data_IF_737518559294
#
_entry.id   IF_737518559294
#
_cell.length_a   1.000
_cell.length_b   1.000
_cell.length_c   1.000
_cell.angle_alpha   90.00
_cell.angle_beta   90.00
_cell.angle_gamma   90.00
#
_symmetry.space_group_name_H-M   'P 1'
#
loop_
_entity.id
_entity.type
_entity.pdbx_description
1 polymer ?
#
# COMPACT_ATOMS: atom_id res chain seq x y z
N UNK A 1 -5.26 10.10 -4.29
CA UNK A 1 -6.25 9.14 -3.22
C UNK A 1 -6.49 10.26 -2.07
N UNK A 2 -7.37 10.29 -0.98
CA UNK A 2 -7.46 10.66 0.21
C UNK A 2 -8.46 9.97 1.46
N UNK A 3 -7.41 10.00 2.67
CA UNK A 3 -7.64 9.17 4.08
C UNK A 3 -9.58 9.49 3.80
N UNK A 4 -10.34 8.39 4.82
CA UNK A 4 -11.23 8.23 4.96
C UNK A 4 -11.67 9.77 5.81
N UNK A 5 -13.04 10.45 5.82
CA UNK A 5 -13.24 11.99 5.79
C UNK A 5 -13.69 11.88 7.55
N UNK A 6 -14.25 10.52 8.34
CA UNK A 6 -14.04 10.55 9.63
C UNK A 6 -13.19 9.85 10.07
N UNK A 7 -11.74 9.58 9.65
CA UNK A 7 -10.05 9.50 10.20
C UNK A 7 -9.64 11.22 10.19
N UNK A 8 -9.69 11.61 9.01
CA UNK A 8 -9.60 12.94 9.10
C UNK A 8 -9.86 13.99 10.00
N UNK A 9 -11.25 13.77 10.21
CA UNK A 9 -12.10 14.42 11.37
C UNK A 9 -11.71 14.89 12.76
N UNK A 10 -10.75 13.32 12.73
CA UNK A 10 -10.30 13.06 14.59
C UNK A 10 -9.41 13.65 14.50
N UNK A 11 -9.11 14.86 16.34
CA UNK A 11 -8.36 15.25 16.67
C UNK A 11 -6.63 14.57 16.30
N UNK A 12 -5.93 15.66 16.24
CA UNK A 12 -4.16 15.17 16.13
C UNK A 12 -3.81 14.40 17.14
N UNK A 13 -4.08 14.50 18.11
CA UNK A 13 -3.93 13.91 19.24
C UNK A 13 -4.49 12.14 19.25
N UNK A 14 -5.28 11.89 18.53
CA UNK A 14 -6.02 10.66 18.19
C UNK A 14 -4.90 10.06 17.61
N UNK A 15 -4.15 10.77 16.57
CA UNK A 15 -3.70 10.14 15.42
C UNK A 15 -2.09 9.68 16.05
N UNK A 16 -1.94 10.85 17.30
CA UNK A 16 -0.49 10.87 17.74
C UNK A 16 -0.51 9.48 19.02
N UNK A 17 -1.95 9.42 19.42
CA UNK A 17 -1.89 8.21 20.09
C UNK A 17 -1.69 7.56 19.60
N UNK A 18 -2.50 6.72 18.33
CA UNK A 18 -2.06 5.56 17.26
C UNK A 18 -0.49 5.37 17.27
N UNK A 19 0.12 6.57 16.68
CA UNK A 19 1.39 6.37 16.35
C UNK A 19 2.12 5.98 17.68
N UNK A 20 1.93 6.25 19.08
CA UNK A 20 2.54 5.89 20.16
C UNK A 20 2.31 4.36 20.07
N UNK A 21 0.81 4.32 20.43
CA UNK A 21 0.57 2.88 20.54
C UNK A 21 1.29 1.36 19.92
N UNK A 22 1.22 1.85 18.48
CA UNK A 22 2.22 1.10 17.89
C UNK A 22 3.93 1.07 17.39
N UNK A 23 4.03 2.54 18.36
CA UNK A 23 5.70 2.40 18.01
C UNK A 23 5.83 2.57 17.04
N UNK A 24 5.33 3.80 16.46
CA UNK A 24 5.11 4.48 14.37
C UNK A 24 6.05 6.02 14.95
N UNK A 25 7.49 6.43 15.14
CA UNK A 25 7.77 7.37 14.50
C UNK A 25 7.55 8.25 13.21
N UNK A 26 7.42 9.63 13.08
CA UNK A 26 6.70 10.26 11.57
C UNK A 26 7.01 11.11 11.90
N UNK A 27 7.80 12.02 10.72
CA UNK A 27 8.56 12.91 10.67
C UNK A 27 8.28 13.57 9.09
N UNK A 28 7.91 15.06 9.17
CA UNK A 28 7.86 15.88 7.88
C UNK A 28 6.12 16.17 8.08
N UNK A 29 5.87 17.04 7.01
CA UNK A 29 4.69 18.32 7.26
C UNK A 29 3.67 17.31 6.22
N UNK A 30 2.34 17.91 7.06
CA UNK A 30 1.46 16.75 6.32
C UNK A 30 1.12 15.27 6.48
N UNK A 31 1.68 15.01 7.69
CA UNK A 31 1.88 13.31 7.44
C UNK A 31 0.02 12.96 7.31
N UNK A 32 -0.26 11.91 6.47
CA UNK A 32 -1.30 11.59 6.60
C UNK A 32 -1.47 10.73 7.87
N UNK A 33 -3.10 10.59 8.49
CA UNK A 33 -3.44 9.90 9.60
C UNK A 33 -2.94 8.10 9.47
N UNK A 34 -2.51 7.72 10.48
CA UNK A 34 -2.01 6.19 10.11
C UNK A 34 -3.50 5.64 10.43
N UNK A 35 -3.80 4.34 9.60
CA UNK A 35 -4.89 3.14 9.22
C UNK A 35 -4.65 2.15 9.82
N UNK A 36 -5.59 1.77 10.95
CA UNK A 36 -5.36 0.46 10.97
C UNK A 36 -5.81 -0.29 10.86
N UNK A 37 -6.56 -0.08 9.70
CA UNK A 37 -7.29 -1.20 8.97
C UNK A 37 -7.54 -1.03 7.50
N UNK A 38 -7.25 -2.19 6.48
CA UNK A 38 -6.52 -2.19 5.34
C UNK A 38 -8.42 -1.27 4.57
N UNK A 39 -9.12 -1.56 5.39
CA UNK A 39 -10.72 -1.34 4.44
C UNK A 39 -10.79 0.03 4.68
N UNK A 40 -10.00 0.94 5.72
CA UNK A 40 -10.21 2.15 5.70
C UNK A 40 -8.75 2.81 4.43
N UNK A 41 -8.48 1.90 3.95
CA UNK A 41 -6.91 2.20 2.76
C UNK A 41 -7.85 2.34 1.52
N UNK A 42 -9.53 1.74 1.08
CA UNK A 42 -9.95 1.86 0.16
C UNK A 42 -9.66 0.97 -1.02
N UNK A 43 -8.59 -0.10 -0.68
CA UNK A 43 -8.40 -0.82 -1.67
C UNK A 43 -9.93 -1.95 -2.25
N UNK A 44 -9.52 -2.14 -3.32
CA UNK A 44 -10.60 -3.02 -4.16
C UNK A 44 -10.45 -4.86 -3.24
N UNK A 45 -11.59 -5.07 -3.43
CA UNK A 45 -12.32 -6.53 -2.84
C UNK A 45 -11.10 -7.37 -3.41
N UNK A 46 -11.00 -7.58 -4.61
CA UNK A 46 -10.00 -8.79 -4.95
C UNK A 46 -8.29 -8.40 -4.13
N UNK A 47 -8.29 -7.12 -3.92
CA UNK A 47 -6.63 -6.72 -3.31
C UNK A 47 -6.68 -7.13 -1.86
N UNK A 48 -8.18 -7.10 -0.89
CA UNK A 48 -8.32 -7.68 0.28
C UNK A 48 -8.63 -8.87 0.20
N UNK A 49 -8.74 -9.94 -0.78
CA UNK A 49 -9.03 -11.08 -0.86
C UNK A 49 -7.50 -11.61 -0.86
N UNK A 50 -6.43 -11.09 -1.50
CA UNK A 50 -5.39 -11.14 -1.54
C UNK A 50 -4.25 -11.16 -0.10
N UNK A 51 -4.78 -10.12 0.22
CA UNK A 51 -4.25 -10.31 1.84
C UNK A 51 -4.70 -11.16 2.87
N UNK A 52 -6.05 -11.36 2.56
CA UNK A 52 -6.32 -12.51 3.74
C UNK A 52 -6.49 -14.01 3.32
N UNK A 53 -6.43 -14.36 2.01
CA UNK A 53 -6.02 -16.05 1.74
C UNK A 53 -4.27 -15.69 2.45
N UNK A 54 -3.40 -14.92 2.49
CA UNK A 54 -2.14 -14.55 2.96
C UNK A 54 -1.97 -14.94 4.31
N UNK A 55 -3.72 -14.58 5.22
CA UNK A 55 -3.55 -14.79 6.52
C UNK A 55 -3.67 -12.87 7.21
N UNK A 56 -3.06 -12.12 6.57
CA UNK A 56 -2.92 -10.55 6.46
C UNK A 56 -3.92 -9.85 6.99
N UNK A 57 -4.60 -9.63 7.70
CA UNK A 57 -5.78 -8.93 8.11
C UNK A 57 -5.48 -7.71 8.84
N UNK A 58 -4.61 -7.42 9.57
CA UNK A 58 -4.25 -6.20 10.03
C UNK A 58 -2.91 -6.07 9.21
N UNK A 59 -3.11 -4.49 9.23
CA UNK A 59 -1.77 -4.09 8.73
C UNK A 59 -0.48 -3.98 9.99
N UNK A 60 1.07 -3.85 9.26
CA UNK A 60 1.65 -3.83 10.43
C UNK A 60 1.80 -2.46 10.82
N UNK A 61 2.62 -1.82 11.82
CA UNK A 61 3.18 -0.53 12.19
C UNK A 61 3.63 0.06 10.72
N UNK A 62 4.70 -0.25 9.91
CA UNK A 62 4.91 0.23 8.77
C UNK A 62 4.23 0.41 7.84
N UNK A 63 2.65 -0.61 8.00
CA UNK A 63 2.35 -0.14 6.62
C UNK A 63 1.02 1.01 6.95
N UNK A 64 0.85 0.76 8.60
CA UNK A 64 -0.32 1.44 9.04
C UNK A 64 0.02 3.42 8.12
N UNK A 65 1.20 3.67 8.90
CA UNK A 65 1.64 5.06 8.31
C UNK A 65 2.14 5.44 6.84
N UNK A 66 2.96 3.88 6.88
CA UNK A 66 3.36 4.13 4.95
C UNK A 66 2.69 4.00 3.79
N UNK A 67 1.75 2.97 3.69
CA UNK A 67 0.66 3.28 3.09
C UNK A 67 -0.36 4.40 3.10
N UNK A 68 -1.13 5.12 3.44
CA UNK A 68 -1.74 6.13 3.45
C UNK A 68 -0.85 7.17 3.24
N UNK A 69 0.52 7.29 3.42
CA UNK A 69 1.73 8.10 2.74
C UNK A 69 1.77 7.96 1.07
N UNK A 70 2.18 6.84 0.96
CA UNK A 70 2.14 6.84 -0.25
C UNK A 70 1.02 6.74 -1.41
N UNK A 71 -0.29 6.41 -0.92
CA UNK A 71 -0.84 6.38 -1.82
C UNK A 71 -1.63 7.69 -1.33
N UNK A 72 -1.44 8.88 -0.87
CA UNK A 72 -1.90 10.24 -0.82
C UNK A 72 -0.71 10.94 -1.91
N UNK A 73 0.30 10.02 -2.47
CA UNK A 73 1.24 10.28 -3.52
C UNK A 73 2.46 10.99 -3.12
N UNK A 74 2.66 11.52 -1.34
CA UNK A 74 3.92 11.38 -0.89
C UNK A 74 5.09 10.73 -0.80
N UNK A 75 6.43 11.38 -1.07
CA UNK A 75 7.65 10.61 -1.02
C UNK A 75 7.55 10.02 0.34
N UNK A 76 8.04 8.53 0.86
CA UNK A 76 8.26 8.27 2.32
C UNK A 76 9.80 7.07 1.88
N UNK A 77 10.03 7.63 3.19
CA UNK A 77 11.70 6.90 3.70
C UNK A 77 10.77 5.92 4.92
N UNK A 78 10.97 5.10 4.56
CA UNK A 78 10.20 3.89 5.32
C UNK A 78 11.79 2.91 6.26
N UNK A 79 11.72 3.24 7.53
CA UNK A 79 12.71 2.35 8.24
C UNK A 79 12.21 1.40 8.96
N UNK A 80 12.80 0.35 9.02
CA UNK A 80 12.00 -0.35 9.71
C UNK A 80 13.13 -2.39 9.42
N UNK A 81 12.96 -2.87 10.46
CA UNK A 81 13.54 -4.65 10.15
C UNK A 81 13.17 -4.87 9.22
N UNK A 82 13.65 -6.45 8.76
CA UNK A 82 13.39 -6.85 7.92
C UNK A 82 12.25 -8.32 8.33
N UNK A 83 11.36 -8.25 7.63
CA UNK A 83 10.27 -9.34 8.26
C UNK A 83 8.95 -8.08 8.61
N UNK A 84 9.29 -7.10 8.34
CA UNK A 84 8.18 -6.03 9.23
C UNK A 84 6.82 -5.84 8.04
N UNK A 85 7.30 -6.31 6.67
CA UNK A 85 6.14 -6.18 5.79
C UNK A 85 6.01 -4.81 4.99
N UNK A 86 7.42 -4.05 4.90
CA UNK A 86 7.16 -3.61 4.18
C UNK A 86 6.77 -3.22 2.94
N UNK A 87 7.42 -4.75 2.29
CA UNK A 87 7.07 -4.93 0.39
C UNK A 87 5.67 -4.56 0.23
N UNK A 88 4.30 -4.95 1.39
CA UNK A 88 3.14 -4.17 0.88
C UNK A 88 3.22 -3.01 0.89
N UNK A 89 3.81 -1.71 1.45
CA UNK A 89 4.07 -0.68 1.62
C UNK A 89 4.01 0.05 0.08
N UNK A 90 4.44 -0.67 -0.38
CA UNK A 90 4.99 0.08 -1.83
C UNK A 90 4.05 -1.18 -2.94
N UNK A 91 3.97 -2.20 -2.70
CA UNK A 91 3.14 -2.80 -3.82
C UNK A 91 2.05 -3.01 -3.68
N UNK A 92 1.33 -2.55 -2.65
CA UNK A 92 -0.15 -2.42 -2.31
C UNK A 92 -0.40 -1.15 -3.74
N UNK A 93 -0.46 0.16 -3.18
CA UNK A 93 -0.31 1.33 -4.01
C UNK A 93 0.21 0.98 -5.42
N UNK A 94 1.31 0.41 -5.89
CA UNK A 94 2.00 0.52 -6.78
C UNK A 94 0.87 -0.01 -8.25
N UNK A 95 0.07 -1.46 -7.23
CA UNK A 95 -0.93 -1.91 -8.12
C UNK A 95 -2.05 -1.55 -8.49
N UNK A 96 -2.45 -0.83 -7.28
CA UNK A 96 -3.41 0.28 -7.27
C UNK A 96 -3.60 1.16 -8.13
N UNK A 97 -2.26 2.12 -8.06
CA UNK A 97 -1.75 3.06 -9.00
C UNK A 97 -1.91 2.15 -10.82
N UNK A 98 -1.81 1.21 -11.20
CA UNK A 98 -1.67 0.84 -12.16
C UNK A 98 -3.27 0.70 -12.71
N UNK A 99 -3.76 -0.15 -11.78
CA UNK A 99 -5.22 -0.26 -12.15
C UNK A 99 -6.43 1.27 -11.96
N UNK A 100 -5.76 1.74 -11.43
CA UNK A 100 -6.57 3.13 -12.06
C UNK A 100 -5.71 3.75 -13.10
N UNK A 101 -4.38 3.26 -13.47
CA UNK A 101 -4.43 3.86 -14.64
C UNK A 101 -5.11 3.35 -15.90
N UNK A 102 -4.77 1.85 -16.05
CA UNK A 102 -5.11 0.91 -17.28
C UNK A 102 -6.88 1.33 -16.79
N UNK A 103 -7.41 1.90 -15.99
CA UNK A 103 -8.95 1.99 -16.41
C UNK A 103 -9.02 3.37 -16.96
N UNK A 104 -8.65 4.00 -16.95
CA UNK A 104 -8.73 5.43 -17.05
C UNK A 104 -7.49 5.83 -18.83
N UNK A 105 -6.90 5.24 -18.65
CA UNK A 105 -5.82 5.00 -20.31
C UNK A 105 -5.26 3.24 -20.30
N UNK A 106 -5.97 2.76 -20.98
CA UNK A 106 -5.34 1.36 -21.27
C UNK A 106 -4.17 1.45 -21.72
N UNK A 107 -3.65 0.42 -21.01
CA UNK A 107 -1.66 0.52 -21.54
C UNK A 107 -1.44 -0.08 -22.59
N UNK A 108 -1.12 0.44 -23.70
CA UNK A 108 -0.78 -0.23 -25.17
C UNK A 108 0.20 -1.01 -25.56
N UNK A 109 0.04 -2.11 -26.53
CA UNK A 109 1.70 -2.34 -26.86
C UNK A 109 2.57 -1.72 -27.11
N UNK A 110 4.02 -1.79 -25.92
CA UNK A 110 5.33 -1.55 -26.19
C UNK A 110 5.41 -0.44 -25.45
N UNK A 111 4.52 0.52 -24.49
CA UNK A 111 4.69 1.04 -23.47
C UNK A 111 5.54 0.31 -22.71
N UNK A 112 6.23 1.25 -22.05
CA UNK A 112 7.24 0.91 -20.66
C UNK A 112 6.36 0.84 -19.29
N UNK A 113 7.42 0.57 -18.62
CA UNK A 113 6.88 0.41 -17.11
C UNK A 113 5.56 1.86 -16.46
N UNK A 114 4.61 1.71 -15.98
CA UNK A 114 4.15 2.54 -15.17
C UNK A 114 4.68 2.77 -13.63
N UNK A 115 4.98 1.44 -13.52
CA UNK A 115 5.46 1.56 -11.85
C UNK A 115 7.23 1.04 -11.60
N UNK A 116 8.34 1.27 -11.22
CA UNK A 116 9.37 1.08 -11.14
C UNK A 116 9.73 0.40 -9.96
N UNK A 117 10.51 -0.93 -8.98
CA UNK A 117 11.11 -1.34 -7.83
C UNK A 117 12.05 -1.71 -8.39
N UNK A 118 13.03 -1.32 -7.73
CA UNK A 118 14.28 -1.67 -8.22
C UNK A 118 14.77 -2.52 -6.50
N UNK A 119 15.69 -3.89 -6.96
CA UNK A 119 16.20 -4.44 -5.84
C UNK A 119 17.68 -4.75 -6.28
N UNK A 120 18.69 -4.69 -4.51
CA UNK A 120 19.60 -5.08 -4.26
C UNK A 120 19.96 -6.35 -5.01
N UNK A 121 19.59 -7.36 -5.10
CA UNK A 121 19.45 -8.71 -6.27
C UNK A 121 18.28 -9.33 -6.43
N UNK A 122 18.97 -10.46 -6.92
CA UNK A 122 17.78 -11.06 -8.05
C UNK A 122 17.15 -12.06 -7.29
N UNK A 123 17.02 -12.33 -5.88
CA UNK A 123 16.19 -13.12 -5.17
C UNK A 123 15.73 -12.28 -4.68
N UNK A 124 15.69 -10.92 -4.21
CA UNK A 124 14.65 -10.34 -3.59
C UNK A 124 13.98 -9.31 -4.69
N UNK A 125 14.53 -9.10 -5.58
CA UNK A 125 13.74 -9.03 -6.93
C UNK A 125 12.61 -10.41 -7.32
N UNK A 126 12.76 -11.31 -7.50
CA UNK A 126 11.94 -12.58 -7.12
C UNK A 126 10.78 -12.84 -6.52
N UNK A 127 11.35 -12.46 -4.83
CA UNK A 127 10.53 -12.21 -4.32
C UNK A 127 9.35 -11.40 -3.87
N UNK A 128 9.79 -10.48 -4.49
CA UNK A 128 8.66 -9.19 -4.81
C UNK A 128 8.20 -9.54 -5.39
N UNK A 129 8.54 -9.69 -6.86
CA UNK A 129 7.30 -9.93 -8.48
C UNK A 129 6.86 -10.99 -7.84
N UNK A 130 6.60 -11.93 -6.85
CA UNK A 130 5.83 -13.07 -6.65
C UNK A 130 4.68 -12.55 -5.51
N UNK A 131 4.89 -11.34 -4.54
CA UNK A 131 4.15 -11.01 -4.04
C UNK A 131 3.10 -9.84 -4.92
N UNK A 132 3.56 -9.12 -5.70
CA UNK A 132 2.72 -8.50 -6.62
C UNK A 132 2.02 -9.12 -7.34
N UNK A 133 2.39 -10.51 -8.29
CA UNK A 133 1.62 -11.43 -8.87
C UNK A 133 0.16 -11.84 -8.39
N UNK A 134 0.94 -12.01 -7.22
CA UNK A 134 -0.31 -12.94 -6.38
C UNK A 134 -1.31 -11.58 -6.25
N UNK A 135 -1.23 -10.60 -5.58
CA UNK A 135 -1.91 -9.80 -5.80
C UNK A 135 -3.07 -9.10 -7.19
N UNK A 136 -2.39 -8.91 -8.34
CA UNK A 136 -2.56 -8.76 -9.42
C UNK A 136 -3.48 -9.66 -9.43
N UNK A 137 -3.50 -11.59 -9.92
CA UNK A 137 -4.15 -12.35 -9.95
C UNK A 137 -5.26 -12.49 -9.38
N UNK A 138 -5.41 -11.71 -8.09
CA UNK A 138 -6.75 -11.94 -7.38
C UNK A 138 -7.06 -10.16 -7.69
N UNK A 139 -6.63 -9.45 -8.00
CA UNK A 139 -7.44 -8.72 -8.60
C UNK A 139 -8.30 -8.95 -9.77
N UNK A 140 -7.37 -9.37 -10.57
CA UNK A 140 -8.39 -10.02 -12.00
C UNK A 140 -9.46 -10.98 -11.66
N UNK A 141 -9.35 -11.83 -10.91
CA UNK A 141 -10.00 -12.81 -10.40
C UNK A 141 -11.60 -11.97 -9.84
N UNK A 142 -11.30 -10.87 -9.68
CA UNK A 142 -12.09 -9.83 -9.07
C UNK A 142 -13.07 -9.18 -9.93
N UNK A 143 -12.45 -9.52 -11.09
CA UNK A 143 -13.30 -8.37 -12.38
C UNK A 143 -12.41 -7.16 -12.50
N UNK A 144 -11.39 -7.02 -11.72
CA UNK A 144 -10.24 -5.83 -12.54
C UNK A 144 -9.99 -5.94 -13.64
N UNK A 145 -10.07 -4.87 -14.66
CA UNK A 145 -9.34 -5.54 -15.73
C UNK A 145 -7.88 -5.21 -15.32
N UNK A 146 -6.62 -5.68 -15.64
CA UNK A 146 -4.89 -5.40 -15.45
C UNK A 146 -4.68 -6.02 -17.22
#
# INVERSE_FOLDING_TARGET
WRPPKAILRLPEERHQHIRQLYNIVAEGDDIPPPLIRFEDMKFSSGIIDALNEKKISRPTPIQMQGIPSVLSGRDLIGIAYTGSGKTLVFALPIVMFCLEQEKSMPFVRNEGPYGLIICPSRELARQTHLVISNICEHAHKAGMQL
#
